data_IF_891004053644
#
_entry.id   IF_891004053644
#
_cell.length_a   1.000
_cell.length_b   1.000
_cell.length_c   1.000
_cell.angle_alpha   90.00
_cell.angle_beta   90.00
_cell.angle_gamma   90.00
#
_symmetry.space_group_name_H-M   'P 1'
#
loop_
_entity.id
_entity.type
_entity.pdbx_description
1 polymer ?
#
# COMPACT_ATOMS: atom_id res chain seq x y z
N UNK A 1 2.36 -5.09 11.10
CA UNK A 1 1.44 -5.68 10.06
C UNK A 1 1.97 -5.06 8.88
N UNK A 2 1.62 -5.77 7.27
CA UNK A 2 2.20 -5.24 6.49
C UNK A 2 1.39 -5.18 5.24
N UNK A 3 0.65 -3.91 5.39
CA UNK A 3 -0.22 -4.19 3.80
C UNK A 3 0.78 -4.02 2.52
N UNK A 4 0.61 -4.87 1.46
CA UNK A 4 0.90 -5.50 0.33
C UNK A 4 0.24 -5.23 -0.58
N UNK A 5 0.65 -4.22 -1.48
CA UNK A 5 -0.02 -4.11 -2.60
C UNK A 5 0.60 -4.70 -3.68
N UNK A 6 0.27 -4.56 -5.36
CA UNK A 6 0.43 -5.66 -6.17
C UNK A 6 0.24 -5.17 -7.51
N UNK A 7 1.39 -4.79 -8.26
CA UNK A 7 1.27 -4.51 -9.86
C UNK A 7 0.35 -5.69 -10.34
N UNK A 8 -0.19 -5.05 -11.78
CA UNK A 8 -1.66 -6.29 -12.22
C UNK A 8 -2.12 -6.67 -11.70
N UNK A 9 -2.54 -5.67 -10.28
CA UNK A 9 -4.05 -5.70 -9.30
C UNK A 9 -5.56 -5.93 -10.29
N UNK A 10 -5.84 -6.90 -10.16
CA UNK A 10 -7.33 -6.71 -11.31
C UNK A 10 -8.36 -6.14 -10.43
N UNK A 11 -8.10 -6.08 -9.00
CA UNK A 11 -9.28 -4.93 -8.18
C UNK A 11 -8.88 -3.47 -8.47
N UNK A 12 -7.62 -3.02 -8.77
CA UNK A 12 -7.83 -1.55 -9.20
C UNK A 12 -7.92 -1.28 -10.60
N UNK A 13 -7.59 -2.25 -11.48
CA UNK A 13 -8.06 -2.13 -12.84
C UNK A 13 -9.68 -2.01 -12.81
N UNK A 14 -10.36 -2.93 -12.37
CA UNK A 14 -11.51 -2.96 -11.86
C UNK A 14 -12.51 -1.39 -11.22
N UNK A 15 -11.63 -0.77 -10.55
CA UNK A 15 -11.69 0.38 -9.70
C UNK A 15 -11.89 1.24 -10.80
N UNK A 16 -10.96 1.49 -11.09
CA UNK A 16 -10.74 2.79 -12.65
C UNK A 16 -12.27 2.47 -13.86
N UNK A 17 -12.55 1.06 -13.61
CA UNK A 17 -13.80 1.23 -15.02
C UNK A 17 -14.81 0.38 -14.09
N UNK A 18 -15.46 0.95 -13.88
CA UNK A 18 -16.35 0.41 -12.15
C UNK A 18 -17.73 0.15 -13.16
N UNK A 19 -17.61 0.74 -14.18
CA UNK A 19 -18.57 0.79 -15.81
C UNK A 19 -18.91 -0.52 -16.00
N UNK A 20 -17.49 -1.33 -15.89
CA UNK A 20 -17.70 -3.17 -16.54
C UNK A 20 -17.81 -3.75 -15.28
N UNK A 21 -17.89 -3.43 -14.15
CA UNK A 21 -18.79 -4.53 -12.68
C UNK A 21 -20.08 -4.90 -12.67
N UNK A 22 -21.19 -4.06 -13.68
CA UNK A 22 -22.52 -3.85 -13.65
C UNK A 22 -22.73 -5.61 -13.61
N UNK A 23 -22.37 -6.47 -13.59
CA UNK A 23 -22.52 -8.59 -13.49
C UNK A 23 -21.70 -8.56 -12.33
N UNK A 24 -20.94 -8.04 -11.57
CA UNK A 24 -20.19 -7.75 -10.53
C UNK A 24 -20.92 -7.21 -9.53
N UNK A 25 -22.12 -7.05 -8.77
CA UNK A 25 -22.46 -5.70 -7.73
C UNK A 25 -21.99 -5.67 -6.42
N UNK A 26 -21.51 -6.88 -5.89
CA UNK A 26 -20.40 -7.29 -4.80
C UNK A 26 -19.14 -6.84 -4.89
N UNK A 27 -18.18 -6.80 -6.17
CA UNK A 27 -17.19 -6.61 -5.91
C UNK A 27 -17.17 -4.91 -6.27
N UNK A 28 -18.15 -4.51 -7.06
CA UNK A 28 -18.55 -2.92 -7.27
C UNK A 28 -18.45 -2.31 -5.73
N UNK A 29 -19.54 -2.99 -4.68
CA UNK A 29 -19.76 -2.58 -3.49
C UNK A 29 -18.54 -2.78 -2.63
N UNK A 30 -17.53 -3.63 -2.81
CA UNK A 30 -16.21 -3.68 -2.10
C UNK A 30 -15.42 -2.75 -2.30
N UNK A 31 -14.56 -2.58 -4.16
CA UNK A 31 -14.39 -1.38 -4.41
C UNK A 31 -14.36 -0.12 -3.99
N UNK A 32 -15.56 0.29 -3.22
CA UNK A 32 -15.85 1.14 -2.65
C UNK A 32 -14.96 1.75 -1.80
N UNK A 33 -14.37 0.66 -0.79
CA UNK A 33 -13.22 0.74 0.18
C UNK A 33 -12.25 1.66 -0.47
N UNK A 34 -11.90 1.57 -2.21
CA UNK A 34 -10.72 2.24 -2.11
C UNK A 34 -10.69 3.41 -3.24
N UNK A 35 -12.06 3.96 -2.99
CA UNK A 35 -12.63 5.26 -3.37
C UNK A 35 -11.92 6.48 -3.31
N UNK A 36 -11.59 6.57 -2.12
CA UNK A 36 -10.60 8.35 -1.87
C UNK A 36 -9.01 7.86 -2.40
N UNK A 37 -9.07 6.24 -2.95
CA UNK A 37 -7.55 6.63 -3.97
C UNK A 37 -7.57 6.83 -4.97
N UNK A 38 -9.19 6.36 -5.43
CA UNK A 38 -9.54 7.08 -6.87
C UNK A 38 -9.29 8.55 -6.87
N UNK A 39 -9.76 9.02 -5.77
CA UNK A 39 -10.42 10.68 -6.02
C UNK A 39 -8.81 11.43 -6.58
N UNK A 40 -7.93 10.82 -5.35
CA UNK A 40 -6.35 11.66 -5.52
C UNK A 40 -6.16 11.25 -6.90
N UNK A 41 -6.37 9.90 -7.01
CA UNK A 41 -5.23 10.08 -8.08
C UNK A 41 -6.09 10.91 -9.20
N UNK A 42 -7.34 10.81 -9.20
CA UNK A 42 -8.08 11.84 -10.77
C UNK A 42 -7.19 13.37 -10.15
N UNK A 43 -6.94 13.92 -8.90
CA UNK A 43 -6.80 14.66 -8.46
C UNK A 43 -5.70 15.11 -9.18
N UNK A 44 -4.67 14.27 -8.08
CA UNK A 44 -3.33 14.74 -8.70
C UNK A 44 -2.40 14.07 -9.91
N UNK A 45 -2.98 13.03 -10.42
CA UNK A 45 -2.06 12.74 -11.72
C UNK A 45 -2.71 12.98 -12.59
N UNK A 46 -3.16 14.40 -12.87
CA UNK A 46 -4.04 14.70 -14.03
C UNK A 46 -2.38 14.57 -14.87
N UNK A 47 -2.72 14.38 -16.51
CA UNK A 47 -1.56 14.74 -17.04
C UNK A 47 -0.71 13.62 -17.06
N UNK A 48 -0.85 12.47 -16.13
CA UNK A 48 -0.14 11.27 -15.89
C UNK A 48 -0.27 10.31 -17.22
N UNK A 49 0.48 9.10 -17.67
CA UNK A 49 -0.01 8.31 -18.66
C UNK A 49 -0.75 7.30 -17.76
N UNK A 50 -1.71 6.32 -18.78
CA UNK A 50 -2.08 5.02 -17.92
C UNK A 50 -1.50 4.66 -16.79
N UNK A 51 -0.53 3.91 -17.21
CA UNK A 51 0.87 3.18 -16.48
C UNK A 51 0.81 3.86 -14.84
N UNK A 52 1.36 5.01 -15.53
CA UNK A 52 1.62 6.38 -13.92
C UNK A 52 0.65 6.43 -13.34
N UNK A 53 -0.65 6.65 -13.84
CA UNK A 53 -2.05 6.47 -12.72
C UNK A 53 -2.24 5.43 -12.05
N UNK A 54 -2.31 4.03 -12.97
CA UNK A 54 -2.05 2.61 -12.21
C UNK A 54 -1.36 2.46 -11.26
N UNK A 55 0.09 3.33 -11.14
CA UNK A 55 0.91 2.94 -10.14
C UNK A 55 1.08 3.72 -9.25
N UNK A 56 0.56 5.18 -9.56
CA UNK A 56 -0.05 5.84 -8.15
C UNK A 56 -1.70 5.33 -7.25
N UNK A 57 -2.42 4.66 -8.31
CA UNK A 57 -2.86 4.21 -7.81
C UNK A 57 -3.08 3.14 -6.73
N UNK A 58 -2.07 1.98 -6.81
CA UNK A 58 -1.42 1.24 -6.22
C UNK A 58 -1.13 1.50 -5.14
N UNK A 59 0.06 2.30 -5.46
CA UNK A 59 0.69 3.34 -3.90
C UNK A 59 -0.17 3.71 -3.04
N UNK A 60 -1.58 4.66 -3.81
CA UNK A 60 -2.51 5.30 -2.88
C UNK A 60 -3.44 4.53 -1.95
N UNK A 61 -3.72 2.82 -2.58
CA UNK A 61 -4.93 2.03 -1.88
C UNK A 61 -3.75 1.83 -1.00
N UNK A 62 -2.39 1.44 -1.07
CA UNK A 62 -1.77 0.73 0.17
C UNK A 62 -2.04 1.87 1.04
N UNK A 63 -1.75 3.24 1.08
CA UNK A 63 -1.62 4.28 2.07
C UNK A 63 -2.60 4.27 2.78
N UNK A 64 -4.14 3.83 2.06
CA UNK A 64 -5.53 4.49 2.35
C UNK A 64 -5.85 3.00 3.43
N UNK A 65 -5.38 2.00 2.71
CA UNK A 65 -5.22 0.71 3.80
C UNK A 65 -4.74 0.93 4.68
N UNK A 66 -3.49 1.67 5.21
CA UNK A 66 -2.96 1.91 6.30
C UNK A 66 -3.68 2.88 7.29
N UNK A 67 -3.93 3.66 6.79
CA UNK A 67 -5.14 4.69 7.61
C UNK A 67 -6.64 3.93 7.85
N UNK A 68 -7.04 3.08 7.24
CA UNK A 68 -8.18 2.45 7.55
C UNK A 68 -7.49 1.51 8.70
N UNK A 69 -6.23 0.34 8.76
CA UNK A 69 -6.14 0.45 9.80
C UNK A 69 -5.50 0.87 10.88
N UNK A 70 -5.00 1.85 11.13
CA UNK A 70 -4.89 2.82 12.26
C UNK A 70 -6.26 3.44 13.39
N UNK A 71 -7.40 2.85 12.01
CA UNK A 71 -8.36 3.91 12.99
C UNK A 71 -9.41 2.01 13.39
N UNK A 72 -8.62 1.01 12.97
CA UNK A 72 -9.25 -0.27 13.73
C UNK A 72 -8.89 -0.59 15.50
N UNK A 73 -9.98 -0.39 16.27
CA UNK A 73 -9.88 -0.43 17.53
C UNK A 73 -8.19 -1.32 18.12
N UNK A 74 -8.57 -2.91 17.44
CA UNK A 74 -7.39 -3.62 17.81
C UNK A 74 -6.44 -3.17 17.65
N UNK A 75 -5.59 -2.33 16.71
CA UNK A 75 -4.61 -1.88 15.78
C UNK A 75 -4.45 -0.55 16.86
N UNK A 76 -5.15 0.27 16.88
CA UNK A 76 -4.95 1.78 17.27
C UNK A 76 -4.60 1.14 19.00
N UNK A 77 -4.95 0.43 19.47
CA UNK A 77 -4.36 0.07 21.07
C UNK A 77 -2.81 -0.51 20.84
N UNK A 78 -2.94 -1.41 20.17
CA UNK A 78 -1.58 -2.45 20.11
C UNK A 78 -0.59 -1.17 19.53
N UNK A 79 -0.38 -0.46 18.69
CA UNK A 79 0.16 1.08 17.95
C UNK A 79 0.39 2.30 19.51
N UNK A 80 -0.93 1.96 20.26
CA UNK A 80 -0.55 3.10 21.25
C UNK A 80 0.46 2.60 22.61
N UNK A 81 0.39 1.14 22.33
CA UNK A 81 1.15 0.50 22.86
C UNK A 81 2.53 -0.13 22.76
N UNK A 82 2.70 0.67 21.31
CA UNK A 82 4.05 0.51 20.21
C UNK A 82 4.31 -1.26 20.13
N UNK A 83 3.40 -2.12 20.39
CA UNK A 83 3.60 -3.62 20.40
C UNK A 83 3.43 -3.87 18.66
N UNK A 84 3.10 -3.25 18.02
CA UNK A 84 3.17 -3.35 16.84
C UNK A 84 3.39 -2.01 15.79
N UNK A 85 4.31 -2.41 14.55
CA UNK A 85 4.49 -1.31 13.36
C UNK A 85 3.32 -1.82 12.40
N UNK A 86 3.26 -0.33 11.45
CA UNK A 86 2.32 -0.81 10.11
C UNK A 86 3.61 -0.37 9.16
N UNK A 87 3.43 -1.27 7.85
CA UNK A 87 4.14 -1.40 7.09
C UNK A 87 3.31 -1.40 5.20
N UNK A 88 3.82 -0.30 4.55
CA UNK A 88 2.90 -0.35 3.35
C UNK A 88 3.91 -0.94 2.22
N UNK A 89 3.38 -2.04 1.71
CA UNK A 89 4.72 -2.34 0.69
C UNK A 89 3.88 -2.49 -1.16
N UNK A 90 4.58 -2.46 -1.85
CA UNK A 90 4.12 -2.89 -2.97
C UNK A 90 4.86 -3.48 -4.17
N UNK A 91 4.59 -4.58 -4.54
CA UNK A 91 5.06 -5.78 -4.97
C UNK A 91 5.08 -5.62 -6.42
N UNK A 92 6.16 -5.46 -7.02
CA UNK A 92 6.19 -6.39 -8.90
C UNK A 92 6.12 -7.50 -9.19
N UNK A 93 5.13 -8.07 -9.76
CA UNK A 93 4.38 -9.37 -10.00
C UNK A 93 5.76 -9.37 -11.16
N UNK A 94 5.99 -8.40 -12.51
CA UNK A 94 7.04 -9.06 -13.10
C UNK A 94 8.58 -8.95 -12.55
N UNK A 95 9.41 -8.22 -12.34
CA UNK A 95 10.61 -7.84 -11.60
C UNK A 95 10.41 -8.87 -10.04
N UNK A 96 9.86 -9.15 -9.45
CA UNK A 96 10.10 -9.53 -8.28
C UNK A 96 10.34 -8.70 -6.95
N UNK A 97 10.89 -7.36 -7.31
CA UNK A 97 11.04 -6.09 -6.33
C UNK A 97 9.87 -5.64 -5.66
N UNK A 98 10.22 -5.49 -4.55
CA UNK A 98 9.29 -4.43 -3.57
C UNK A 98 9.63 -3.73 -3.09
N UNK A 99 9.05 -2.44 -3.30
CA UNK A 99 8.94 -1.11 -2.73
C UNK A 99 8.17 -0.96 -1.49
N UNK A 100 8.34 0.00 -0.54
CA UNK A 100 7.90 0.30 0.84
C UNK A 100 7.93 1.38 1.18
N UNK A 101 6.64 1.66 1.50
CA UNK A 101 6.80 3.25 1.87
C UNK A 101 7.09 3.79 2.58
N UNK A 102 8.00 4.77 3.10
CA UNK A 102 8.44 5.52 4.27
C UNK A 102 7.54 6.85 4.59
N UNK A 103 6.84 6.57 5.06
CA UNK A 103 5.55 7.93 6.09
C UNK A 103 6.63 9.04 6.43
N UNK A 104 7.72 8.94 6.85
CA UNK A 104 8.72 9.60 7.25
C UNK A 104 9.05 10.65 6.02
N UNK A 105 9.73 10.60 5.22
CA UNK A 105 9.87 11.63 3.53
C UNK A 105 8.55 11.13 2.79
N UNK A 106 7.59 10.78 3.07
CA UNK A 106 6.26 10.27 2.01
C UNK A 106 6.97 10.03 0.63
N UNK A 107 7.68 8.83 0.21
CA UNK A 107 8.20 8.19 -0.39
C UNK A 107 8.37 6.73 -1.10
N UNK A 108 8.33 6.28 -1.89
CA UNK A 108 8.26 4.65 -1.98
C UNK A 108 9.88 4.77 -2.62
N UNK A 109 10.57 4.07 -1.53
CA UNK A 109 12.13 3.23 -1.74
C UNK A 109 11.98 1.68 -1.22
N UNK A 110 13.15 1.11 -2.31
CA UNK A 110 13.44 -0.29 -2.38
C UNK A 110 13.33 -1.06 -0.73
N UNK A 111 12.70 -2.19 -0.63
CA UNK A 111 12.29 -2.66 1.31
C UNK A 111 13.52 -3.08 1.72
N UNK A 112 14.44 -3.44 1.08
CA UNK A 112 16.10 -3.37 1.41
C UNK A 112 16.94 -1.59 2.21
N UNK A 113 16.64 -0.90 1.48
CA UNK A 113 16.59 0.57 1.42
C UNK A 113 16.39 0.89 2.87
N UNK A 114 14.52 0.32 2.65
CA UNK A 114 13.37 0.70 3.97
C UNK A 114 13.81 0.70 5.50
N UNK A 115 14.51 -0.88 5.58
CA UNK A 115 14.51 -1.58 6.74
C UNK A 115 15.84 -2.34 6.68
N UNK A 116 16.82 -1.65 5.89
CA UNK A 116 18.26 -1.68 6.52
C UNK A 116 19.14 -1.28 7.44
N UNK A 117 18.45 -0.27 8.20
CA UNK A 117 18.50 -0.11 10.24
C UNK A 117 18.45 -1.47 10.90
N UNK A 118 16.98 -1.78 10.75
CA UNK A 118 16.36 -2.48 11.50
C UNK A 118 17.24 -3.86 11.14
N UNK A 119 17.29 -4.58 9.97
CA UNK A 119 18.01 -5.82 9.47
C UNK A 119 19.46 -5.70 10.06
N UNK A 120 20.70 -4.49 10.02
CA UNK A 120 21.92 -4.71 10.49
C UNK A 120 21.48 -5.11 12.32
N UNK A 121 20.60 -3.98 12.70
CA UNK A 121 20.39 -4.17 14.12
C UNK A 121 19.98 -5.79 14.50
N UNK A 122 19.25 -6.37 14.06
CA UNK A 122 18.60 -7.43 14.26
C UNK A 122 19.53 -8.55 13.99
N UNK A 123 20.77 -8.26 12.82
CA UNK A 123 22.10 -9.22 13.00
C UNK A 123 23.00 -9.31 13.92
N UNK A 124 23.02 -7.45 14.68
CA UNK A 124 23.79 -7.92 15.43
C UNK A 124 23.85 -8.22 16.91
N UNK A 125 22.29 -8.15 17.37
CA UNK A 125 21.55 -9.10 18.11
C UNK A 125 22.13 -10.32 18.48
N UNK A 126 21.61 -10.79 17.23
CA UNK A 126 22.14 -12.24 16.96
C UNK A 126 23.58 -12.59 16.75
N UNK A 127 24.61 -11.90 17.17
CA UNK A 127 25.86 -12.01 17.14
C UNK A 127 26.49 -11.78 18.46
N UNK A 128 25.58 -11.49 19.69
CA UNK A 128 26.09 -11.22 20.83
C UNK A 128 25.92 -12.87 21.04
N UNK A 129 27.13 -12.85 21.57
CA UNK A 129 27.60 -14.22 22.50
C UNK A 129 27.81 -13.74 23.83
#
# INVERSE_FOLDING_TARGET
IVICGHTECGAMKGAMNRADLTTLPHVNKWLGFVQGAIDIVETLGDGLDPEAKMRMLLEQNVILQLQHLKTHPTVAVALAKKAVKLHGWVYDIKTGEVMAYDDVTETWVPVEQRYAAELASAMLEKHTC
#
